data_IF_048993527452
#
_entry.id   IF_048993527452
#
_cell.length_a   1.000
_cell.length_b   1.000
_cell.length_c   1.000
_cell.angle_alpha   90.00
_cell.angle_beta   90.00
_cell.angle_gamma   90.00
#
_symmetry.space_group_name_H-M   'P 1'
#
loop_
_entity.id
_entity.type
_entity.pdbx_description
1 polymer ?
#
# COMPACT_ATOMS: atom_id res chain seq x y z
N UNK A 1 0.09 33.70 -11.15
CA UNK A 1 -0.55 32.25 -11.23
C UNK A 1 -2.19 32.73 -10.83
N UNK A 2 -2.94 33.26 -9.62
CA UNK A 2 -4.22 33.17 -10.17
C UNK A 2 -4.85 33.76 -11.24
N UNK A 3 -4.93 35.02 -11.81
CA UNK A 3 -5.19 35.23 -13.32
C UNK A 3 -5.01 34.42 -14.21
N UNK A 4 -3.46 33.25 -14.41
CA UNK A 4 -3.50 32.78 -15.46
C UNK A 4 -4.86 30.86 -14.96
N UNK A 5 -4.81 30.70 -13.29
CA UNK A 5 -5.80 29.83 -13.13
C UNK A 5 -7.10 30.12 -13.26
N UNK A 6 -7.72 31.26 -13.18
CA UNK A 6 -9.42 31.72 -13.60
C UNK A 6 -9.57 31.85 -15.19
N UNK A 7 -8.09 32.23 -15.83
CA UNK A 7 -8.42 32.07 -17.44
C UNK A 7 -8.79 30.57 -17.84
N UNK A 8 -7.68 29.22 -17.12
CA UNK A 8 -8.26 28.01 -17.75
C UNK A 8 -9.36 27.28 -17.24
N UNK A 9 -9.85 27.92 -15.77
CA UNK A 9 -11.25 27.96 -15.24
C UNK A 9 -12.09 28.24 -16.10
N UNK A 10 -12.23 29.40 -16.69
CA UNK A 10 -13.35 29.89 -17.97
C UNK A 10 -12.91 29.22 -18.93
N UNK A 11 -11.94 28.70 -19.74
CA UNK A 11 -11.74 27.66 -21.05
C UNK A 11 -12.20 26.39 -20.55
N UNK A 12 -12.11 25.32 -19.34
CA UNK A 12 -12.38 24.44 -19.23
C UNK A 12 -14.38 24.66 -19.24
N UNK A 13 -14.88 25.32 -18.37
CA UNK A 13 -16.22 25.73 -18.21
C UNK A 13 -17.04 25.78 -19.92
N UNK A 14 -16.46 26.49 -20.55
CA UNK A 14 -16.64 27.38 -21.57
C UNK A 14 -16.59 25.29 -22.41
N UNK A 15 -15.39 24.94 -22.89
CA UNK A 15 -15.48 23.55 -23.27
C UNK A 15 -16.55 22.61 -22.44
N UNK A 16 -17.04 22.59 -21.44
CA UNK A 16 -17.58 21.86 -20.85
C UNK A 16 -19.37 21.98 -21.80
N UNK A 17 -19.49 23.66 -21.44
CA UNK A 17 -20.89 24.12 -22.04
C UNK A 17 -20.88 23.82 -23.07
N UNK A 18 -19.70 23.78 -24.17
CA UNK A 18 -20.10 23.20 -25.44
C UNK A 18 -20.10 21.96 -25.81
N UNK A 19 -19.64 20.87 -24.75
CA UNK A 19 -20.40 19.16 -24.71
C UNK A 19 -21.02 19.17 -24.33
N UNK A 20 -21.29 19.85 -23.78
CA UNK A 20 -23.06 19.23 -22.98
C UNK A 20 -24.22 19.79 -24.00
N UNK A 21 -23.75 20.89 -24.89
CA UNK A 21 -24.46 21.63 -25.95
C UNK A 21 -24.71 21.16 -27.26
N UNK A 22 -23.33 20.35 -27.40
CA UNK A 22 -23.42 20.36 -29.06
C UNK A 22 -22.42 18.90 -29.13
N UNK A 23 -22.32 18.06 -28.52
CA UNK A 23 -21.56 16.64 -27.69
C UNK A 23 -21.53 15.92 -28.88
N UNK A 24 -23.34 15.77 -29.45
CA UNK A 24 -23.46 14.89 -30.15
C UNK A 24 -23.49 15.03 -31.15
N UNK A 25 -23.07 16.28 -31.76
CA UNK A 25 -22.75 16.95 -33.19
C UNK A 25 -21.23 16.15 -33.60
N UNK A 26 -20.27 15.78 -32.34
CA UNK A 26 -18.87 15.35 -32.67
C UNK A 26 -19.00 13.44 -32.71
N UNK A 27 -17.81 13.49 -33.46
CA UNK A 27 -17.84 11.90 -34.00
C UNK A 27 -17.16 10.94 -32.64
N UNK A 28 -17.37 11.30 -31.53
CA UNK A 28 -17.34 10.63 -30.29
C UNK A 28 -18.41 9.66 -30.00
N UNK A 29 -18.37 8.65 -29.18
CA UNK A 29 -19.80 8.12 -28.87
C UNK A 29 -19.89 8.79 -27.92
N UNK A 30 -21.33 8.79 -27.36
CA UNK A 30 -21.92 9.24 -26.02
C UNK A 30 -21.72 9.02 -24.98
N UNK A 31 -20.98 7.66 -24.68
CA UNK A 31 -20.24 7.50 -23.46
C UNK A 31 -19.08 7.89 -23.26
N UNK A 32 -18.09 8.46 -24.43
CA UNK A 32 -17.11 8.96 -24.28
C UNK A 32 -17.19 10.29 -23.99
N UNK A 33 -18.29 11.27 -24.23
CA UNK A 33 -18.66 12.72 -24.06
C UNK A 33 -19.10 12.78 -22.87
N UNK A 34 -19.71 11.58 -22.23
CA UNK A 34 -20.53 11.77 -20.95
C UNK A 34 -18.99 11.59 -20.13
N UNK A 35 -18.05 10.76 -20.33
CA UNK A 35 -16.38 10.59 -19.17
C UNK A 35 -16.25 11.93 -19.42
N UNK A 36 -15.84 12.63 -20.26
CA UNK A 36 -15.20 13.75 -20.67
C UNK A 36 -15.69 14.67 -19.72
N UNK A 37 -16.91 14.68 -20.02
CA UNK A 37 -17.46 15.95 -18.94
C UNK A 37 -17.67 16.11 -17.85
N UNK A 38 -17.58 14.54 -16.97
CA UNK A 38 -17.38 14.07 -15.85
C UNK A 38 -16.18 14.12 -15.25
N UNK A 39 -15.43 14.34 -16.17
CA UNK A 39 -13.82 14.43 -15.82
C UNK A 39 -13.66 15.75 -15.44
N UNK A 40 -14.27 16.66 -16.43
CA UNK A 40 -14.01 18.00 -16.42
C UNK A 40 -14.54 18.37 -15.07
N UNK A 41 -16.04 17.81 -15.04
CA UNK A 41 -16.75 18.31 -13.68
C UNK A 41 -15.73 18.39 -12.14
N UNK A 42 -15.43 17.05 -12.39
CA UNK A 42 -14.51 16.36 -11.27
C UNK A 42 -13.32 17.49 -11.02
N UNK A 43 -12.80 17.70 -12.02
CA UNK A 43 -11.54 18.52 -11.95
C UNK A 43 -12.06 20.34 -11.61
N UNK A 44 -13.00 20.80 -11.92
CA UNK A 44 -13.36 22.03 -11.90
C UNK A 44 -14.30 22.29 -10.44
N UNK A 45 -14.75 20.88 -9.68
CA UNK A 45 -15.19 21.51 -8.49
C UNK A 45 -14.17 21.24 -7.49
N UNK A 46 -12.69 20.92 -7.65
CA UNK A 46 -11.68 21.11 -6.80
C UNK A 46 -10.92 22.11 -7.11
N UNK A 47 -11.21 22.89 -8.00
CA UNK A 47 -10.35 24.18 -7.97
C UNK A 47 -10.26 25.19 -7.30
N UNK A 48 -11.48 25.27 -6.37
CA UNK A 48 -11.81 26.38 -5.38
C UNK A 48 -11.01 26.00 -4.05
N UNK A 49 -11.23 25.34 -3.88
CA UNK A 49 -10.39 24.32 -2.44
C UNK A 49 -9.13 24.81 -2.89
N UNK A 50 -8.28 24.30 -3.73
CA UNK A 50 -6.75 24.78 -4.47
C UNK A 50 -6.79 26.20 -4.35
N UNK A 51 -7.41 26.74 -4.76
CA UNK A 51 -6.88 28.67 -5.46
C UNK A 51 -7.50 29.01 -3.56
N UNK A 52 -7.96 28.36 -2.41
CA UNK A 52 -8.16 28.78 -1.25
C UNK A 52 -6.83 27.80 0.13
N UNK A 53 -6.36 27.09 -0.98
CA UNK A 53 -5.18 26.09 -0.39
C UNK A 53 -4.12 27.12 -0.60
N UNK A 54 -3.85 27.44 -1.58
CA UNK A 54 -2.70 27.80 -2.31
C UNK A 54 -2.71 29.54 -1.52
N UNK A 55 -3.60 29.84 -1.42
CA UNK A 55 -3.85 31.57 -0.64
C UNK A 55 -3.42 31.18 0.47
N UNK A 56 -3.86 30.60 1.32
CA UNK A 56 -3.65 30.57 2.66
C UNK A 56 -1.96 30.21 3.19
N UNK A 57 -1.55 29.48 2.35
CA UNK A 57 -0.21 28.77 2.40
C UNK A 57 1.03 29.85 2.05
N UNK A 58 0.62 30.39 0.72
CA UNK A 58 1.82 31.02 -0.19
C UNK A 58 1.67 32.73 0.42
N UNK A 59 -0.07 33.23 0.63
CA UNK A 59 -0.15 34.76 0.81
C UNK A 59 -0.55 34.74 2.78
N UNK A 60 -1.24 34.15 3.09
CA UNK A 60 -1.05 33.36 4.43
C UNK A 60 -0.48 33.09 5.46
N UNK A 61 0.90 32.21 5.12
CA UNK A 61 1.64 31.93 5.74
C UNK A 61 0.91 30.49 7.00
N UNK A 62 -0.33 30.42 6.73
CA UNK A 62 -0.79 29.38 7.07
C UNK A 62 0.12 27.72 6.83
N UNK A 63 0.13 27.10 7.60
CA UNK A 63 0.07 25.41 7.61
C UNK A 63 -1.07 25.02 7.43
N UNK A 64 -1.84 24.09 6.57
CA UNK A 64 -3.11 23.51 6.19
C UNK A 64 -2.61 22.32 6.67
N UNK A 65 -3.30 21.48 7.55
CA UNK A 65 -3.92 20.03 7.57
C UNK A 65 -3.52 18.99 6.98
N UNK A 66 -2.65 18.15 7.20
CA UNK A 66 -2.64 17.30 5.73
C UNK A 66 -3.88 16.68 4.83
N UNK A 67 -4.91 16.49 6.35
CA UNK A 67 -6.17 15.89 5.55
C UNK A 67 -7.02 16.88 4.48
N UNK A 68 -6.71 18.76 4.85
CA UNK A 68 -7.41 19.13 3.83
C UNK A 68 -6.80 19.60 2.94
N UNK A 69 -5.95 19.19 2.86
CA UNK A 69 -4.67 19.53 1.51
C UNK A 69 -5.51 18.39 0.30
N UNK A 70 -5.66 19.54 -0.71
CA UNK A 70 -5.76 18.25 -2.33
C UNK A 70 -4.09 18.41 -2.32
N UNK A 71 -4.10 17.08 -2.74
CA UNK A 71 -2.97 16.57 -3.25
C UNK A 71 -2.46 16.21 -4.80
N UNK A 72 -3.53 15.68 -5.41
CA UNK A 72 -3.72 15.80 -6.39
C UNK A 72 -5.12 16.17 -6.96
N UNK A 73 -5.39 16.91 -8.51
CA UNK A 73 -6.23 16.64 -8.83
C UNK A 73 -7.20 15.52 -9.87
N UNK A 74 -6.19 14.56 -10.16
CA UNK A 74 -6.55 13.50 -10.81
C UNK A 74 -7.03 12.52 -10.14
N UNK A 75 -6.11 12.47 -8.54
CA UNK A 75 -6.53 11.36 -7.61
C UNK A 75 -6.54 11.70 -6.33
N UNK A 76 -7.86 12.11 -5.96
CA UNK A 76 -8.92 12.57 -4.75
C UNK A 76 -7.63 11.88 -3.18
N UNK A 77 -7.43 10.23 -3.79
CA UNK A 77 -7.59 9.51 -2.58
C UNK A 77 -5.97 9.07 -2.67
N UNK A 78 -5.02 10.32 -2.98
CA UNK A 78 -3.29 9.92 -2.81
C UNK A 78 -3.81 11.06 -1.50
N UNK A 79 -2.56 10.40 -0.46
CA UNK A 79 -2.06 10.49 0.80
C UNK A 79 -1.22 10.98 0.85
N UNK A 80 -0.08 11.94 1.75
CA UNK A 80 0.88 11.74 2.31
C UNK A 80 1.42 10.79 3.23
N UNK A 81 2.50 10.12 2.61
CA UNK A 81 3.52 9.51 3.51
C UNK A 81 4.28 10.19 4.39
N UNK A 82 4.64 10.59 5.15
CA UNK A 82 5.77 10.99 5.97
C UNK A 82 6.74 9.75 6.45
N UNK A 83 7.91 9.41 5.82
CA UNK A 83 8.55 8.66 6.40
C UNK A 83 9.79 9.19 7.37
N UNK A 84 9.74 8.93 8.84
CA UNK A 84 10.47 9.48 9.79
C UNK A 84 12.22 9.37 9.85
N UNK A 85 12.79 9.19 8.47
CA UNK A 85 14.08 9.33 8.64
C UNK A 85 14.49 11.02 8.33
N UNK A 86 15.73 11.04 8.53
CA UNK A 86 16.17 12.59 8.97
C UNK A 86 16.04 13.61 7.49
N UNK A 87 15.67 12.87 6.04
CA UNK A 87 16.34 13.62 5.07
C UNK A 87 14.60 14.08 4.58
N UNK A 88 13.50 13.92 5.57
CA UNK A 88 12.37 14.42 5.44
C UNK A 88 11.48 14.58 3.64
N UNK A 89 11.93 13.31 3.37
CA UNK A 89 11.46 13.44 1.97
C UNK A 89 9.93 12.79 2.26
N UNK A 90 8.87 13.17 1.67
CA UNK A 90 7.43 12.88 1.70
C UNK A 90 7.18 12.35 0.47
N UNK A 91 6.31 11.72 0.77
CA UNK A 91 5.77 10.37 -0.42
C UNK A 91 4.63 10.36 -0.73
N UNK A 92 3.97 10.57 -2.23
CA UNK A 92 2.79 10.86 -1.96
C UNK A 92 2.13 8.87 -2.88
N UNK A 93 1.04 8.30 -2.26
CA UNK A 93 0.40 7.36 -2.45
C UNK A 93 -0.39 6.72 -1.00
N UNK A 94 -0.94 5.10 -0.95
CA UNK A 94 -1.34 4.67 -0.70
C UNK A 94 -0.96 3.79 0.21
N UNK A 95 -0.47 3.79 1.70
CA UNK A 95 -0.44 2.61 2.40
C UNK A 95 -0.71 1.18 1.98
N UNK A 96 0.37 0.63 1.76
CA UNK A 96 -0.24 -1.04 1.50
C UNK A 96 0.17 -2.21 2.83
N UNK A 97 -0.61 -2.52 3.25
CA UNK A 97 -0.92 -3.71 4.32
C UNK A 97 0.13 -4.67 3.53
N UNK A 98 0.82 -6.01 4.30
CA UNK A 98 1.25 -7.34 3.08
C UNK A 98 1.24 -8.21 4.85
N UNK A 99 0.54 -8.65 4.70
CA UNK A 99 1.24 -10.30 5.79
C UNK A 99 1.66 -11.68 4.54
N UNK A 100 2.98 -11.85 5.06
CA UNK A 100 3.76 -13.23 4.45
C UNK A 100 3.57 -13.94 5.41
N UNK A 101 3.71 -15.34 4.88
CA UNK A 101 4.00 -16.74 5.84
C UNK A 101 5.49 -16.90 5.70
N UNK A 102 5.48 -17.84 6.23
CA UNK A 102 7.31 -18.19 6.30
C UNK A 102 7.90 -18.81 5.09
N UNK A 103 7.05 -19.29 3.99
CA UNK A 103 7.53 -19.46 2.95
C UNK A 103 7.34 -18.46 2.03
N UNK A 104 7.18 -17.42 2.44
CA UNK A 104 7.26 -16.38 1.62
C UNK A 104 6.33 -15.69 0.88
N UNK A 105 5.10 -16.30 0.97
CA UNK A 105 3.87 -16.08 0.28
C UNK A 105 2.79 -14.92 0.76
N UNK A 106 2.49 -14.37 0.08
CA UNK A 106 1.64 -13.20 0.79
C UNK A 106 0.12 -14.13 0.72
N UNK A 107 -0.21 -13.81 2.00
CA UNK A 107 -1.42 -14.51 2.63
C UNK A 107 -2.83 -13.42 2.61
N UNK A 108 -2.01 -12.21 2.88
CA UNK A 108 -3.10 -11.03 3.52
C UNK A 108 -2.77 -9.85 2.94
N UNK A 109 -3.24 -8.74 1.97
CA UNK A 109 -2.89 -7.62 2.22
C UNK A 109 -3.95 -6.85 2.31
N UNK A 110 -4.11 -5.27 2.19
CA UNK A 110 -4.63 -4.10 2.40
C UNK A 110 -4.13 -3.02 1.29
N UNK A 111 -4.45 -2.44 0.75
CA UNK A 111 -4.60 -0.99 0.42
C UNK A 111 -5.35 0.00 1.12
N UNK A 112 -4.74 1.09 1.54
CA UNK A 112 -5.79 1.81 2.82
C UNK A 112 -6.01 2.74 2.14
N UNK A 113 -6.93 2.77 1.45
CA UNK A 113 -7.90 4.35 1.15
C UNK A 113 -7.22 5.74 2.15
N UNK A 114 -7.48 5.46 3.18
CA UNK A 114 -7.18 6.66 4.85
C UNK A 114 -6.12 6.31 5.08
N UNK A 115 -5.03 6.86 5.72
CA UNK A 115 -3.92 6.33 6.61
C UNK A 115 -3.99 6.21 8.03
N UNK A 116 -4.34 4.98 8.40
CA UNK A 116 -4.49 4.49 9.38
C UNK A 116 -3.28 4.20 10.12
N UNK A 117 -3.31 3.81 11.15
CA UNK A 117 -2.32 3.28 12.71
C UNK A 117 -1.90 2.57 12.23
N UNK A 118 -0.54 1.74 12.09
CA UNK A 118 -0.19 0.56 11.86
C UNK A 118 -0.51 -0.16 13.07
N UNK A 119 -0.71 -0.07 14.12
CA UNK A 119 -1.36 -1.22 15.34
C UNK A 119 -2.62 -1.56 15.15
N UNK A 120 -3.47 -0.49 14.09
CA UNK A 120 -4.81 -1.46 14.35
C UNK A 120 -5.27 -1.99 13.18
N UNK A 121 -4.12 -2.36 12.47
CA UNK A 121 -4.36 -3.57 10.89
C UNK A 121 -3.92 -4.66 11.79
N UNK A 122 -3.69 -5.48 12.55
CA UNK A 122 -3.52 -6.40 13.63
C UNK A 122 -4.91 -7.23 13.51
N UNK A 123 -5.47 -6.54 14.11
CA UNK A 123 -6.96 -7.13 14.47
C UNK A 123 -8.17 -7.36 13.44
N UNK A 124 -7.99 -6.39 12.29
CA UNK A 124 -8.64 -6.68 10.92
C UNK A 124 -7.71 -7.78 10.11
N UNK A 125 -6.30 -8.18 10.47
CA UNK A 125 -5.68 -9.15 9.81
C UNK A 125 -6.49 -10.84 10.46
N UNK A 126 -5.74 -10.38 11.83
CA UNK A 126 -6.26 -11.86 12.07
C UNK A 126 -7.60 -12.28 11.54
N UNK A 127 -8.66 -10.91 11.81
CA UNK A 127 -10.26 -11.71 11.66
C UNK A 127 -10.12 -12.09 9.98
N UNK A 128 -9.57 -11.37 9.01
CA UNK A 128 -9.66 -11.94 7.70
C UNK A 128 -9.07 -13.18 7.74
N UNK A 129 -7.70 -13.83 8.36
CA UNK A 129 -6.81 -14.80 8.28
C UNK A 129 -7.29 -15.89 9.03
N UNK A 130 -7.92 -15.75 10.24
CA UNK A 130 -8.54 -17.01 10.97
C UNK A 130 -10.09 -17.06 11.09
N UNK A 131 -10.47 -16.06 10.80
CA UNK A 131 -12.11 -16.40 10.84
C UNK A 131 -12.76 -16.35 9.62
N UNK A 132 -12.40 -15.53 8.20
CA UNK A 132 -12.82 -15.38 7.18
C UNK A 132 -12.41 -17.21 6.28
N UNK A 133 -10.95 -16.85 6.25
CA UNK A 133 -9.92 -17.79 5.60
C UNK A 133 -9.89 -18.85 6.40
N UNK A 134 -10.14 -19.37 7.79
CA UNK A 134 -9.90 -20.63 8.32
C UNK A 134 -8.18 -21.11 8.35
N UNK A 135 -7.26 -19.65 8.27
CA UNK A 135 -5.85 -20.43 8.20
C UNK A 135 -4.96 -20.58 9.83
N UNK A 136 -4.57 -21.56 9.60
CA UNK A 136 -3.81 -22.31 11.27
C UNK A 136 -3.02 -21.13 11.54
N UNK A 137 -2.85 -19.92 12.39
CA UNK A 137 -1.86 -18.91 12.32
C UNK A 137 -1.99 -18.92 13.93
N UNK A 138 -0.27 -19.53 13.82
CA UNK A 138 0.54 -20.28 15.25
C UNK A 138 1.31 -19.11 15.79
N UNK A 139 1.51 -17.74 15.00
CA UNK A 139 2.46 -16.69 15.40
C UNK A 139 2.47 -15.72 14.49
N UNK A 140 2.80 -14.34 15.31
CA UNK A 140 2.62 -12.98 14.67
C UNK A 140 3.65 -12.54 14.32
N UNK A 141 4.03 -11.85 13.74
CA UNK A 141 5.50 -11.25 13.87
C UNK A 141 5.67 -9.56 13.13
N UNK A 142 6.08 -8.61 13.83
CA UNK A 142 6.07 -7.79 13.13
C UNK A 142 6.79 -6.36 13.55
N UNK A 143 6.62 -5.34 13.67
CA UNK A 143 8.09 -3.90 13.88
C UNK A 143 7.11 -3.45 15.27
N UNK A 144 8.01 -2.71 15.88
CA UNK A 144 7.71 -1.59 16.87
C UNK A 144 6.41 -0.97 16.38
N UNK A 145 6.07 -0.77 15.11
CA UNK A 145 4.68 0.15 14.85
C UNK A 145 3.60 -0.54 15.16
N UNK A 146 3.75 -1.74 14.86
CA UNK A 146 2.41 -3.08 15.43
C UNK A 146 2.38 -3.50 16.75
N UNK A 147 3.32 -3.35 17.99
CA UNK A 147 3.05 -3.34 19.00
C UNK A 147 2.60 -2.41 19.24
N UNK A 148 1.39 -3.06 20.63
CA UNK A 148 0.77 -2.16 21.61
C UNK A 148 0.11 -3.43 22.36
N UNK A 149 -0.46 -2.71 23.88
CA UNK A 149 -1.20 -3.85 24.82
C UNK A 149 -2.04 -4.39 24.12
N UNK A 150 -3.39 -3.62 23.47
CA UNK A 150 -4.33 -4.03 22.58
C UNK A 150 -4.13 -5.90 21.80
N UNK A 151 -3.10 -5.10 21.14
CA UNK A 151 -2.72 -6.12 19.84
C UNK A 151 -1.81 -7.72 20.18
N UNK A 152 -1.21 -7.48 21.48
CA UNK A 152 -0.81 -8.40 22.56
C UNK A 152 -2.15 -9.25 23.03
N UNK A 153 -3.15 -8.36 23.34
CA UNK A 153 -4.39 -9.32 24.17
C UNK A 153 -5.20 -10.04 23.15
N UNK A 154 -5.56 -9.44 21.79
CA UNK A 154 -5.98 -9.74 20.37
C UNK A 154 -5.08 -11.15 20.23
N UNK A 155 -3.92 -11.25 20.17
CA UNK A 155 -3.08 -12.38 19.81
C UNK A 155 -3.61 -13.57 20.51
N UNK A 156 -3.12 -13.44 21.91
CA UNK A 156 -3.37 -14.29 23.70
C UNK A 156 -4.83 -14.73 22.96
N UNK A 157 -5.39 -13.78 22.86
CA UNK A 157 -7.49 -14.51 23.20
C UNK A 157 -7.37 -15.22 21.16
N UNK A 158 -6.74 -15.56 20.71
CA UNK A 158 -6.94 -16.17 19.65
C UNK A 158 -5.41 -17.45 19.72
N UNK A 159 -4.95 -17.72 20.90
CA UNK A 159 -3.95 -18.35 21.09
C UNK A 159 -2.76 -18.41 19.68
N UNK A 160 -2.34 -17.18 19.69
CA UNK A 160 -1.64 -16.51 18.79
C UNK A 160 0.18 -16.49 19.27
N UNK A 161 0.90 -17.03 19.09
CA UNK A 161 2.71 -16.14 19.62
C UNK A 161 2.29 -15.07 19.01
N UNK A 162 2.82 -13.74 20.16
CA UNK A 162 3.34 -12.80 19.70
C UNK A 162 4.72 -12.36 19.45
N UNK A 163 4.95 -12.05 18.14
CA UNK A 163 6.45 -11.84 17.85
C UNK A 163 6.71 -10.27 17.47
N UNK A 164 5.50 -9.45 17.67
CA UNK A 164 5.50 -8.36 17.99
C UNK A 164 6.61 -7.53 18.48
N UNK A 165 7.68 -6.69 17.92
CA UNK A 165 8.65 -6.02 18.77
C UNK A 165 8.27 -5.22 19.69
N UNK A 166 8.79 -5.24 20.83
CA UNK A 166 8.34 -4.14 21.88
C UNK A 166 9.33 -2.78 21.62
N UNK A 167 8.45 -1.73 21.85
CA UNK A 167 8.77 -0.56 21.97
C UNK A 167 9.47 -0.41 23.12
N UNK A 168 9.58 -0.86 24.12
CA UNK A 168 10.61 -0.97 25.04
C UNK A 168 12.20 -1.71 25.22
N UNK A 169 12.71 -0.77 25.06
CA UNK A 169 14.38 -1.87 25.15
C UNK A 169 14.88 -2.70 25.89
N UNK A 170 14.47 -2.28 26.81
CA UNK A 170 14.45 -3.30 28.08
C UNK A 170 13.67 -4.52 28.17
N UNK A 171 12.62 -4.40 27.59
CA UNK A 171 11.56 -5.51 27.35
C UNK A 171 11.97 -6.19 26.50
N UNK A 172 12.51 -5.74 25.49
CA UNK A 172 12.81 -6.25 23.79
C UNK A 172 14.39 -7.40 24.96
N UNK A 173 15.09 -6.29 25.12
CA UNK A 173 16.34 -7.21 25.76
C UNK A 173 16.29 -8.49 26.56
N UNK A 174 15.02 -8.50 27.39
CA UNK A 174 14.79 -9.58 28.42
C UNK A 174 14.34 -10.62 27.40
N UNK A 175 13.22 -10.60 26.84
CA UNK A 175 12.27 -11.30 26.15
C UNK A 175 13.44 -12.34 24.87
N UNK A 176 14.77 -10.91 24.27
CA UNK A 176 15.33 -12.01 23.72
C UNK A 176 16.49 -12.93 24.08
N UNK A 177 16.21 -12.76 25.28
CA UNK A 177 16.79 -13.61 26.40
C UNK A 177 16.23 -14.88 26.46
N UNK A 178 14.95 -14.93 26.65
CA UNK A 178 14.25 -15.73 26.95
C UNK A 178 13.73 -16.86 26.07
N UNK A 179 13.32 -15.98 24.97
CA UNK A 179 12.96 -16.27 24.07
C UNK A 179 13.61 -16.60 22.29
N UNK A 180 14.35 -17.67 22.49
CA UNK A 180 14.88 -17.93 21.35
C UNK A 180 14.43 -17.63 20.25
N UNK A 181 12.91 -17.92 19.54
CA UNK A 181 11.61 -17.96 18.68
C UNK A 181 11.77 -16.49 18.44
N UNK A 182 11.86 -15.50 19.19
CA UNK A 182 11.59 -13.93 19.18
C UNK A 182 12.90 -13.53 18.08
N UNK A 183 14.13 -14.13 18.57
CA UNK A 183 15.36 -13.82 17.26
C UNK A 183 15.29 -14.06 16.34
N UNK A 184 14.77 -15.40 16.21
CA UNK A 184 14.84 -15.91 14.60
C UNK A 184 13.93 -15.35 13.90
N UNK A 185 12.44 -15.07 14.68
CA UNK A 185 11.20 -14.35 13.57
C UNK A 185 11.59 -12.89 13.50
N UNK A 186 12.34 -12.16 14.56
CA UNK A 186 12.71 -10.79 14.02
C UNK A 186 13.58 -10.89 13.02
N UNK A 187 14.49 -11.93 12.56
CA UNK A 187 15.79 -12.12 11.95
C UNK A 187 14.48 -12.19 10.26
N UNK A 188 13.70 -12.94 10.59
CA UNK A 188 12.93 -13.26 9.28
C UNK A 188 11.99 -11.90 8.93
N UNK A 189 11.71 -11.37 9.62
CA UNK A 189 10.91 -10.24 9.31
C UNK A 189 11.75 -9.36 8.47
N UNK A 190 12.84 -9.08 8.55
CA UNK A 190 14.10 -8.14 7.48
C UNK A 190 13.70 -8.52 6.27
N UNK A 191 13.28 -9.67 6.07
CA UNK A 191 13.14 -10.18 4.57
C UNK A 191 11.37 -9.89 3.81
N UNK A 192 10.56 -9.46 4.72
CA UNK A 192 9.75 -8.87 4.57
C UNK A 192 9.92 -7.66 3.54
N UNK A 193 10.86 -6.75 4.06
CA UNK A 193 11.31 -5.36 3.50
C UNK A 193 11.79 -5.56 2.25
N UNK A 194 12.49 -6.37 1.71
CA UNK A 194 12.92 -6.73 1.05
C UNK A 194 12.01 -7.68 -0.27
N UNK A 195 10.99 -8.03 0.31
CA UNK A 195 9.69 -8.59 -0.36
C UNK A 195 8.75 -7.57 -0.92
N UNK A 196 8.46 -6.39 0.28
CA UNK A 196 7.76 -5.20 -0.42
C UNK A 196 8.36 -4.54 -1.62
N UNK A 197 9.75 -4.14 -1.66
CA UNK A 197 10.30 -3.76 -2.78
C UNK A 197 10.44 -4.47 -3.78
N UNK A 198 10.52 -5.83 -3.59
CA UNK A 198 10.43 -6.52 -4.73
C UNK A 198 9.01 -6.63 -5.25
N UNK A 199 7.65 -6.53 -4.96
CA UNK A 199 6.28 -6.49 -5.05
C UNK A 199 6.35 -5.60 -6.10
N UNK A 200 6.89 -4.41 -4.90
CA UNK A 200 6.67 -2.69 -6.03
C UNK A 200 7.13 -2.40 -7.10
N UNK A 201 8.36 -3.03 -7.56
CA UNK A 201 10.09 -3.03 -8.43
C UNK A 201 9.79 -3.76 -9.31
N UNK A 202 9.23 -4.74 -8.90
CA UNK A 202 9.07 -6.32 -10.42
C UNK A 202 7.52 -6.23 -10.81
N UNK A 203 6.61 -6.18 -9.82
CA UNK A 203 5.20 -6.64 -10.32
C UNK A 203 4.52 -5.45 -10.04
N UNK A 204 4.25 -4.30 -9.53
CA UNK A 204 3.71 -2.84 -9.56
C UNK A 204 4.41 -1.74 -10.75
N UNK A 205 5.59 -1.92 -10.75
CA UNK A 205 6.25 -0.35 -11.52
C UNK A 205 6.57 0.17 -10.78
N UNK A 206 7.48 1.51 -11.24
CA UNK A 206 7.82 2.45 -10.05
C UNK A 206 7.84 3.73 -11.56
N UNK A 207 6.93 4.89 -11.33
CA UNK A 207 5.56 4.68 -9.89
C UNK A 207 4.92 4.03 -11.10
N UNK A 208 3.73 3.71 -9.71
CA UNK A 208 2.19 2.99 -10.06
C UNK A 208 1.70 3.69 -10.93
N UNK A 209 1.44 3.24 -12.01
CA UNK A 209 0.57 3.52 -13.49
C UNK A 209 -0.65 3.85 -13.37
N UNK A 210 -1.33 3.00 -12.53
CA UNK A 210 -2.55 3.34 -11.94
C UNK A 210 -3.55 4.23 -11.21
N UNK A 211 -4.44 4.66 -12.34
CA UNK A 211 -5.53 5.84 -11.58
C UNK A 211 -6.90 5.92 -10.82
N UNK A 212 -6.97 6.38 -9.69
CA UNK A 212 -7.87 5.60 -9.26
C UNK A 212 -7.50 5.33 -7.81
N UNK A 213 -7.80 4.93 -6.72
CA UNK A 213 -8.27 4.01 -5.71
C UNK A 213 -8.28 2.54 -6.14
N UNK A 214 -9.27 2.19 -6.79
CA UNK A 214 -9.97 0.86 -7.03
C UNK A 214 -9.44 0.43 -8.57
N UNK A 215 -8.12 1.10 -9.21
CA UNK A 215 -7.18 0.41 -10.43
C UNK A 215 -6.10 0.58 -9.40
N UNK A 216 -6.40 0.99 -8.37
CA UNK A 216 -4.64 0.79 -7.63
C UNK A 216 -4.75 -0.29 -7.04
N UNK A 217 -5.65 -0.60 -6.24
CA UNK A 217 -6.36 -1.93 -5.29
C UNK A 217 -6.35 -2.98 -6.13
N UNK A 218 -6.85 -3.24 -7.31
CA UNK A 218 -6.88 -4.02 -8.26
C UNK A 218 -5.39 -4.47 -9.33
N UNK A 219 -4.30 -3.15 -9.21
CA UNK A 219 -3.07 -3.77 -9.65
C UNK A 219 -2.20 -4.00 -8.41
N UNK A 220 -2.40 -4.06 -7.20
CA UNK A 220 -2.03 -4.59 -6.15
C UNK A 220 -2.43 -6.15 -5.95
N UNK A 221 -3.45 -6.04 -6.33
CA UNK A 221 -4.26 -7.64 -6.18
C UNK A 221 -3.18 -8.71 -7.48
N UNK A 222 -3.25 -8.28 -8.68
CA UNK A 222 -2.86 -8.59 -9.77
C UNK A 222 -0.93 -8.90 -8.91
N UNK A 223 -0.11 -7.81 -8.75
CA UNK A 223 0.86 -7.75 -8.56
C UNK A 223 1.19 -8.96 -7.01
N UNK A 224 0.36 -9.32 -6.20
CA UNK A 224 0.27 -10.28 -5.23
C UNK A 224 0.25 -11.84 -5.71
N UNK A 225 -0.92 -11.69 -6.66
CA UNK A 225 -1.42 -13.18 -7.83
C UNK A 225 -0.31 -13.77 -8.22
N UNK A 226 0.62 -12.96 -8.69
CA UNK A 226 2.10 -12.61 -9.78
C UNK A 226 3.33 -13.31 -8.78
N UNK A 227 3.35 -12.49 -7.92
CA UNK A 227 4.61 -12.70 -6.59
C UNK A 227 4.00 -14.20 -6.43
N UNK A 228 2.63 -14.80 -5.85
CA UNK A 228 2.58 -15.76 -5.40
C UNK A 228 3.14 -16.78 -6.05
N UNK A 229 2.68 -16.96 -7.81
CA UNK A 229 2.62 -17.94 -8.83
C UNK A 229 4.22 -17.95 -8.98
N UNK A 230 4.99 -16.83 -9.18
CA UNK A 230 6.38 -16.74 -9.00
C UNK A 230 6.89 -17.44 -8.37
N UNK A 231 6.62 -17.29 -7.23
CA UNK A 231 7.27 -17.72 -6.10
C UNK A 231 7.25 -19.38 -5.62
N UNK A 232 5.30 -19.92 -6.08
CA UNK A 232 5.30 -21.22 -6.46
C UNK A 232 6.41 -22.00 -7.51
N UNK A 233 6.66 -21.59 -8.66
CA UNK A 233 7.44 -21.38 -9.95
C UNK A 233 8.73 -21.95 -9.31
N UNK A 234 9.32 -21.21 -8.45
CA UNK A 234 10.69 -21.34 -7.83
C UNK A 234 10.57 -22.24 -7.17
N UNK A 235 10.04 -23.09 -5.97
CA UNK A 235 9.96 -23.95 -5.43
C UNK A 235 10.08 -24.75 -5.87
N UNK A 236 8.88 -25.24 -7.26
CA UNK A 236 8.61 -26.14 -7.95
C UNK A 236 10.00 -26.83 -8.56
N UNK A 237 10.81 -25.30 -9.11
CA UNK A 237 12.09 -25.56 -9.76
C UNK A 237 13.29 -26.06 -8.76
N UNK A 238 13.13 -25.40 -7.91
CA UNK A 238 14.06 -26.32 -6.63
C UNK A 238 13.75 -27.65 -6.11
N UNK A 239 12.75 -28.25 -6.34
CA UNK A 239 12.25 -29.35 -6.09
C UNK A 239 12.59 -30.23 -7.14
N UNK A 240 12.71 -29.64 -8.25
CA UNK A 240 13.02 -30.36 -9.50
C UNK A 240 14.28 -30.66 -9.35
N UNK A 241 15.33 -29.50 -9.25
CA UNK A 241 16.65 -29.81 -9.09
C UNK A 241 17.18 -30.68 -7.88
N UNK A 242 16.68 -30.58 -6.87
CA UNK A 242 16.71 -31.30 -5.93
C UNK A 242 17.12 -33.20 -6.51
N UNK A 243 15.74 -33.31 -7.35
CA UNK A 243 15.86 -34.82 -7.77
C UNK A 243 16.67 -35.33 -8.75
N UNK A 244 17.49 -34.43 -9.47
CA UNK A 244 18.39 -34.72 -10.45
C UNK A 244 19.80 -34.42 -9.83
N UNK A 245 20.41 -34.00 -8.63
CA UNK A 245 21.28 -34.22 -7.72
C UNK A 245 21.93 -35.55 -8.11
N UNK A 246 23.02 -36.73 -8.71
CA UNK A 246 23.47 -37.88 -8.95
C UNK A 246 23.47 -38.26 -7.19
N UNK A 247 23.09 -38.87 -6.87
CA UNK A 247 23.63 -39.86 -5.62
C UNK A 247 24.51 -40.34 -6.75
N UNK A 248 26.28 -40.38 -6.32
CA UNK A 248 27.93 -41.44 -6.60
C UNK A 248 27.69 -41.61 -7.51
N UNK A 249 28.45 -40.62 -8.29
CA UNK A 249 29.88 -41.57 -9.34
C UNK A 249 30.53 -41.77 -8.40
N UNK A 250 31.23 -43.19 -8.43
CA UNK A 250 31.86 -43.69 -7.86
C UNK A 250 33.12 -43.12 -8.27
N UNK A 251 33.81 -42.56 -7.84
CA UNK A 251 35.64 -42.06 -8.47
C UNK A 251 36.27 -43.56 -8.71
N UNK A 252 36.55 -43.63 -10.13
CA UNK A 252 36.97 -44.35 -10.92
C UNK A 252 38.44 -44.22 -10.92
N UNK A 253 39.17 -45.74 -9.74
CA UNK A 253 40.32 -45.75 -9.54
C UNK A 253 41.30 -46.00 -10.52
#
# INVERSE_FOLDING_TARGET
MKKLLNRVQKHAQRHLNLLKERGEDSDLSPGVIQCIITQIESILSQVPSIIKQAHERIIGGRKIANKEKTLSLYDADVQVITRGKSNGEVEFGNNLWIGENNDGFIVDYLLEKEKTNDAKQIEPAITRLVKEQSLPIKSVWGDRGLHSAANEEILKSNDIYSGLCPRDVNVLSERLKDEPELREGLKRRAGTEARISIIIRKFMGTPARAKGFENREMMVGWAVLSHNLWKLARLKQAEAVQVFEPEDIPEAA
#
